data_IF_109308266417
#
_entry.id   IF_109308266417
#
_cell.length_a   1.000
_cell.length_b   1.000
_cell.length_c   1.000
_cell.angle_alpha   90.00
_cell.angle_beta   90.00
_cell.angle_gamma   90.00
#
_symmetry.space_group_name_H-M   'P 1'
#
loop_
_entity.id
_entity.type
_entity.pdbx_description
1 polymer ?
#
# COMPACT_ATOMS: atom_id res chain seq x y z
N UNK A 1 -8.70 -4.10 10.71
CA UNK A 1 -8.38 -2.64 9.47
C UNK A 1 -6.65 -2.61 10.03
N UNK A 2 -6.30 -2.67 8.38
CA UNK A 2 -4.93 -2.13 8.64
C UNK A 2 -4.75 -0.89 9.04
N UNK A 3 -4.23 -0.55 9.82
CA UNK A 3 -3.69 0.83 10.63
C UNK A 3 -2.84 1.68 9.99
N UNK A 4 -1.84 0.75 9.44
CA UNK A 4 -1.03 1.68 8.35
C UNK A 4 -0.57 0.79 6.79
N UNK A 5 -0.79 2.00 5.76
CA UNK A 5 -0.58 1.41 4.11
C UNK A 5 0.85 0.85 4.47
N UNK A 6 1.61 1.55 5.07
CA UNK A 6 3.67 1.38 5.25
C UNK A 6 3.79 0.00 5.56
N UNK A 7 3.09 -0.79 6.52
CA UNK A 7 3.30 -1.87 6.97
C UNK A 7 2.99 -3.11 6.40
N UNK A 8 2.15 -2.95 5.29
CA UNK A 8 1.36 -3.56 4.21
C UNK A 8 2.74 -3.19 2.63
N UNK A 9 2.95 -2.11 2.53
CA UNK A 9 3.75 -2.31 1.55
C UNK A 9 5.03 -2.57 1.52
N UNK A 10 6.07 -2.86 2.74
CA UNK A 10 6.85 -3.29 3.57
C UNK A 10 6.90 -4.52 3.05
N UNK A 11 5.38 -5.14 3.61
CA UNK A 11 5.32 -6.67 3.71
C UNK A 11 5.32 -7.20 2.29
N UNK A 12 5.08 -6.15 1.41
CA UNK A 12 4.89 -6.78 -0.48
C UNK A 12 6.71 -6.77 -1.05
N UNK A 13 7.33 -6.25 -0.44
CA UNK A 13 9.00 -6.28 -0.86
C UNK A 13 9.67 -7.18 -0.03
N UNK A 14 9.08 -7.84 0.59
CA UNK A 14 9.58 -9.07 1.53
C UNK A 14 9.23 -10.54 0.60
N UNK A 15 7.61 -10.22 0.35
CA UNK A 15 7.17 -11.10 -0.63
C UNK A 15 7.62 -11.21 -1.94
N UNK A 16 8.57 -10.34 -2.55
CA UNK A 16 8.78 -10.52 -3.84
C UNK A 16 7.97 -9.51 -4.91
N UNK A 17 7.23 -9.05 -4.30
CA UNK A 17 6.82 -7.85 -4.90
C UNK A 17 7.45 -6.41 -4.82
N UNK A 18 6.48 -5.60 -5.55
CA UNK A 18 7.18 -4.04 -6.07
C UNK A 18 6.47 -2.69 -5.47
N UNK A 19 6.90 -1.86 -4.89
CA UNK A 19 6.09 -0.70 -4.46
C UNK A 19 5.72 0.05 -5.91
N UNK A 20 4.65 0.27 -6.26
CA UNK A 20 4.49 1.37 -7.24
C UNK A 20 4.19 2.76 -7.38
N UNK A 21 3.35 2.65 -6.28
CA UNK A 21 3.28 4.11 -5.70
C UNK A 21 3.31 3.80 -3.53
N UNK A 22 4.32 4.57 -3.86
CA UNK A 22 4.45 4.99 -2.27
C UNK A 22 3.42 5.03 -1.52
N UNK A 23 3.03 5.22 0.07
CA UNK A 23 2.10 5.82 1.15
C UNK A 23 1.93 7.07 0.89
N UNK A 24 1.00 7.34 0.04
CA UNK A 24 0.48 9.14 -0.30
C UNK A 24 -1.01 9.14 0.67
N UNK A 25 -0.27 10.49 1.40
CA UNK A 25 -1.95 10.87 2.16
C UNK A 25 -2.60 11.85 0.99
N UNK A 26 -3.86 10.59 0.77
CA UNK A 26 -5.16 11.20 0.05
C UNK A 26 -5.49 12.52 0.79
N UNK A 27 -6.02 12.58 1.85
CA UNK A 27 -6.41 13.85 2.81
C UNK A 27 -6.72 13.55 4.15
N UNK A 28 -6.73 14.63 4.87
CA UNK A 28 -7.24 14.55 6.22
C UNK A 28 -8.54 13.69 6.95
N UNK A 29 -9.29 13.76 5.46
CA UNK A 29 -10.95 13.14 5.79
C UNK A 29 -10.95 11.28 5.27
N UNK A 30 -9.70 11.68 4.09
CA UNK A 30 -9.88 10.21 3.50
C UNK A 30 -8.65 9.31 3.45
N UNK A 31 -7.94 9.51 4.61
CA UNK A 31 -6.34 8.76 5.14
C UNK A 31 -5.53 8.54 4.01
N UNK A 32 -4.80 7.35 4.18
CA UNK A 32 -3.73 7.44 3.16
C UNK A 32 -4.12 6.35 2.49
N UNK A 33 -2.83 6.51 1.20
CA UNK A 33 -3.39 5.30 0.13
C UNK A 33 -1.75 4.84 0.00
N UNK A 34 -1.42 3.37 -0.94
CA UNK A 34 -0.59 2.82 -1.22
C UNK A 34 -0.66 2.08 -2.74
N UNK A 35 0.04 1.87 -3.42
CA UNK A 35 -0.20 1.02 -4.59
C UNK A 35 1.32 -0.03 -4.93
N UNK A 36 0.35 -1.46 -4.84
CA UNK A 36 2.16 -2.21 -5.56
C UNK A 36 1.63 -3.25 -6.31
N UNK A 37 3.09 -3.92 -7.08
CA UNK A 37 3.02 -5.00 -7.96
C UNK A 37 3.17 -6.33 -7.13
N UNK A 38 2.09 -7.56 -7.33
CA UNK A 38 2.39 -8.50 -6.26
C UNK A 38 3.48 -9.20 -6.89
N UNK A 39 3.79 -10.33 -6.78
CA UNK A 39 4.87 -11.18 -7.48
C UNK A 39 3.88 -11.89 -8.52
N UNK A 40 2.84 -12.19 -9.03
CA UNK A 40 1.77 -12.57 -9.87
C UNK A 40 1.88 -11.40 -10.88
N UNK A 41 2.32 -10.09 -10.65
CA UNK A 41 2.23 -8.76 -11.87
C UNK A 41 0.58 -8.34 -11.57
N UNK A 42 -0.18 -8.63 -10.79
CA UNK A 42 -0.64 -7.79 -10.37
C UNK A 42 -1.00 -6.11 -9.59
N UNK A 43 -1.85 -5.30 -9.98
CA UNK A 43 -1.92 -4.17 -9.54
C UNK A 43 -3.20 -4.31 -8.11
N UNK A 44 -2.28 -3.74 -6.96
CA UNK A 44 -3.50 -4.05 -5.71
C UNK A 44 -3.02 -2.54 -5.13
N UNK A 45 -4.19 -2.28 -5.15
CA UNK A 45 -4.43 -0.42 -4.48
C UNK A 45 -4.76 -1.05 -2.78
N UNK A 46 -3.70 -0.25 -1.65
CA UNK A 46 -4.27 -0.43 -0.32
C UNK A 46 -4.85 1.35 -0.01
N UNK A 47 -5.85 1.06 0.88
CA UNK A 47 -6.63 2.27 1.33
C UNK A 47 -6.34 2.33 2.89
N UNK A 48 -5.87 2.85 3.87
CA UNK A 48 -6.50 3.06 5.05
C UNK A 48 -6.88 4.23 5.10
N UNK A 49 -8.25 4.74 5.88
CA UNK A 49 -9.27 5.30 6.97
C UNK A 49 -8.37 5.60 8.03
N UNK A 50 -7.38 5.18 8.73
CA UNK A 50 -6.79 5.51 10.16
C UNK A 50 -6.12 6.90 10.32
#
# INVERSE_FOLDING_TARGET
MSNDVQVELDRVVDAGGKIYQEKTKISEEHGCMGVFIDSEGNRVALHSNA
#
